data_IF_369760301553
#
_entry.id   IF_369760301553
#
_cell.length_a   1.000
_cell.length_b   1.000
_cell.length_c   1.000
_cell.angle_alpha   90.00
_cell.angle_beta   90.00
_cell.angle_gamma   90.00
#
_symmetry.space_group_name_H-M   'P 1'
#
loop_
_entity.id
_entity.type
_entity.pdbx_description
1 polymer ?
#
# COMPACT_ATOMS: atom_id res chain seq x y z
N UNK A 1 -65.06 -9.10 24.09
CA UNK A 1 -64.86 -10.66 25.08
C UNK A 1 -63.19 -11.03 24.81
N UNK A 2 -61.86 -10.37 26.07
CA UNK A 2 -60.64 -10.91 26.16
C UNK A 2 -60.44 -12.10 26.91
N UNK A 3 -59.89 -13.36 26.22
CA UNK A 3 -59.49 -13.75 27.11
C UNK A 3 -57.78 -14.46 26.67
N UNK A 4 -57.09 -14.00 27.63
CA UNK A 4 -55.39 -14.28 27.41
C UNK A 4 -55.36 -15.43 27.70
N UNK A 5 -54.97 -16.50 27.65
CA UNK A 5 -54.10 -17.86 27.89
C UNK A 5 -52.40 -17.66 27.52
N UNK A 6 -51.35 -17.60 28.67
CA UNK A 6 -50.12 -17.78 28.24
C UNK A 6 -50.03 -19.14 27.85
N UNK A 7 -49.08 -19.50 27.03
CA UNK A 7 -48.45 -20.87 27.30
C UNK A 7 -46.68 -20.36 27.06
N UNK A 8 -46.56 -20.87 27.87
CA UNK A 8 -44.58 -20.48 27.86
C UNK A 8 -44.24 -21.97 26.90
N UNK A 9 -43.50 -21.79 26.24
CA UNK A 9 -43.05 -22.90 25.19
C UNK A 9 -41.60 -22.78 24.81
N UNK A 10 -40.67 -23.30 25.71
CA UNK A 10 -39.42 -23.23 25.65
C UNK A 10 -39.03 -24.51 24.42
N UNK A 11 -38.73 -23.84 23.30
CA UNK A 11 -38.46 -24.83 21.76
C UNK A 11 -37.06 -23.96 21.67
N UNK A 12 -36.12 -25.04 22.22
CA UNK A 12 -34.86 -24.78 21.47
C UNK A 12 -34.94 -25.16 19.79
N UNK A 13 -35.16 -24.23 19.36
CA UNK A 13 -34.84 -24.66 17.47
C UNK A 13 -33.23 -24.58 17.61
N UNK A 14 -33.28 -26.01 17.59
CA UNK A 14 -31.78 -26.38 16.76
C UNK A 14 -31.76 -26.21 15.46
N UNK A 15 -31.08 -24.96 15.15
CA UNK A 15 -30.61 -24.79 13.62
C UNK A 15 -29.84 -26.14 13.01
N UNK A 16 -30.09 -26.50 12.01
CA UNK A 16 -29.80 -27.66 11.16
C UNK A 16 -28.34 -26.31 10.20
N UNK A 17 -27.35 -27.07 10.70
CA UNK A 17 -26.00 -25.99 9.83
C UNK A 17 -26.42 -26.67 9.01
N UNK A 18 -26.73 -26.17 7.53
CA UNK A 18 -26.25 -26.84 6.06
C UNK A 18 -24.65 -26.57 5.97
N UNK A 19 -24.06 -27.34 5.67
CA UNK A 19 -22.68 -27.43 5.70
C UNK A 19 -22.23 -26.62 4.14
N UNK A 20 -22.85 -25.45 3.78
CA UNK A 20 -22.96 -25.15 2.51
C UNK A 20 -22.77 -23.69 2.47
N UNK A 21 -22.67 -22.85 3.69
CA UNK A 21 -22.32 -21.21 3.70
C UNK A 21 -21.15 -21.24 4.92
N UNK A 22 -20.34 -21.83 4.66
CA UNK A 22 -18.99 -21.28 5.30
C UNK A 22 -18.69 -20.16 3.80
N UNK A 23 -18.67 -18.99 4.47
CA UNK A 23 -17.71 -18.35 3.72
C UNK A 23 -16.05 -18.98 3.45
N UNK A 24 -15.52 -19.10 1.97
CA UNK A 24 -14.49 -19.64 1.76
C UNK A 24 -13.62 -19.21 2.91
N UNK A 25 -12.65 -19.96 3.11
CA UNK A 25 -11.83 -19.42 4.77
C UNK A 25 -10.85 -17.88 3.99
N UNK A 26 -10.68 -16.99 4.80
CA UNK A 26 -10.05 -15.87 3.95
C UNK A 26 -8.61 -16.83 3.83
N UNK A 27 -8.09 -16.34 2.55
CA UNK A 27 -6.76 -16.83 2.34
C UNK A 27 -6.12 -15.60 3.10
N UNK A 28 -5.42 -15.88 3.58
CA UNK A 28 -4.22 -15.03 4.51
C UNK A 28 -2.92 -15.38 3.46
N UNK A 29 -3.62 -13.78 2.78
CA UNK A 29 -2.07 -13.96 1.73
C UNK A 29 -0.56 -13.99 2.72
N UNK A 30 0.12 -14.71 3.00
CA UNK A 30 1.15 -14.79 3.25
C UNK A 30 1.75 -13.25 3.04
N UNK A 31 2.05 -12.97 4.55
CA UNK A 31 2.63 -11.37 3.83
C UNK A 31 4.25 -12.16 2.92
N UNK A 32 4.61 -10.92 2.23
CA UNK A 32 5.61 -11.35 1.19
C UNK A 32 6.51 -10.45 1.56
N UNK A 33 8.17 -10.94 1.37
CA UNK A 33 9.15 -10.11 1.64
C UNK A 33 9.06 -8.50 0.77
N UNK A 34 9.88 -7.48 1.15
CA UNK A 34 9.56 -6.35 0.58
C UNK A 34 9.97 -6.75 -1.12
N UNK A 35 9.33 -5.76 -1.79
CA UNK A 35 9.51 -5.69 -3.10
C UNK A 35 10.02 -5.03 -3.80
N UNK A 36 10.87 -5.64 -4.43
CA UNK A 36 12.18 -5.17 -5.50
C UNK A 36 11.74 -5.28 -7.21
N UNK A 37 11.70 -4.28 -7.89
CA UNK A 37 11.54 -4.45 -9.66
C UNK A 37 11.98 -3.24 -9.69
N UNK A 38 13.28 -3.52 -11.04
CA UNK A 38 14.21 -2.60 -11.22
C UNK A 38 14.21 -2.42 -12.85
N UNK A 39 12.68 -2.13 -13.73
CA UNK A 39 12.73 -2.38 -15.13
C UNK A 39 12.67 -4.17 -15.29
N UNK A 40 12.73 -4.91 -14.24
CA UNK A 40 12.34 -6.35 -14.54
C UNK A 40 10.78 -6.87 -14.14
N UNK A 41 9.85 -6.30 -14.74
CA UNK A 41 8.66 -6.90 -14.44
C UNK A 41 8.43 -7.87 -14.88
N UNK A 42 8.30 -8.38 -16.19
CA UNK A 42 8.45 -9.92 -16.78
C UNK A 42 8.67 -10.94 -16.20
N UNK A 43 10.13 -10.61 -15.28
CA UNK A 43 10.59 -12.06 -14.57
C UNK A 43 10.13 -11.90 -13.45
N UNK A 44 9.36 -10.86 -12.74
CA UNK A 44 8.61 -10.57 -11.67
C UNK A 44 7.11 -11.53 -11.93
N UNK A 45 6.37 -10.85 -12.55
CA UNK A 45 5.45 -11.46 -13.50
C UNK A 45 5.65 -13.12 -13.25
N UNK A 46 6.25 -13.49 -13.91
CA UNK A 46 6.95 -14.95 -13.86
C UNK A 46 7.14 -16.07 -12.94
N UNK A 47 7.87 -15.58 -12.14
CA UNK A 47 8.13 -15.41 -11.37
C UNK A 47 6.66 -15.49 -9.82
N UNK A 48 6.21 -14.80 -9.69
CA UNK A 48 5.15 -14.03 -8.48
C UNK A 48 3.97 -14.04 -8.62
N UNK A 49 3.14 -15.23 -8.46
CA UNK A 49 2.02 -15.25 -8.43
C UNK A 49 1.08 -14.19 -8.05
N UNK A 50 1.47 -13.09 -7.08
CA UNK A 50 1.12 -11.91 -6.78
C UNK A 50 1.28 -10.82 -7.16
N UNK A 51 1.73 -10.89 -9.10
CA UNK A 51 2.23 -9.67 -10.01
C UNK A 51 1.09 -10.04 -10.76
N UNK A 52 0.56 -9.16 -11.76
CA UNK A 52 -0.15 -9.72 -12.97
C UNK A 52 0.17 -8.57 -13.84
N UNK A 53 -0.24 -8.52 -15.28
CA UNK A 53 -0.57 -7.81 -16.54
C UNK A 53 1.09 -7.78 -17.41
N UNK A 54 0.67 -6.86 -18.22
CA UNK A 54 1.98 -7.01 -18.91
C UNK A 54 2.35 -5.48 -19.43
N UNK A 55 2.06 -4.90 -18.74
CA UNK A 55 2.42 -3.00 -18.28
C UNK A 55 1.99 -2.09 -19.47
N UNK A 56 1.12 -2.85 -20.33
CA UNK A 56 -0.09 -1.94 -20.77
C UNK A 56 -0.61 -1.16 -20.73
N UNK A 57 -1.20 0.12 -21.31
CA UNK A 57 -2.56 1.43 -20.78
C UNK A 57 -3.84 0.50 -20.19
N UNK A 58 -3.85 -1.02 -21.24
CA UNK A 58 -4.92 -1.61 -21.10
C UNK A 58 -4.81 -3.02 -20.32
N UNK A 59 -3.69 -3.16 -19.95
CA UNK A 59 -3.03 -4.43 -19.30
C UNK A 59 -1.94 -4.06 -18.14
N UNK A 60 -2.31 -3.25 -17.14
CA UNK A 60 -0.95 -2.73 -16.66
C UNK A 60 -0.25 -3.97 -15.85
N UNK A 61 0.89 -3.73 -15.45
CA UNK A 61 1.33 -4.55 -14.19
C UNK A 61 0.74 -3.99 -13.31
N UNK A 62 0.50 -5.09 -12.08
CA UNK A 62 -0.57 -5.17 -11.05
C UNK A 62 -0.38 -5.74 -10.09
N UNK A 63 0.71 -5.18 -8.49
CA UNK A 63 0.62 -5.29 -7.40
C UNK A 63 -0.48 -5.35 -7.03
N UNK A 64 -1.00 -6.65 -5.87
CA UNK A 64 -2.25 -6.11 -5.40
C UNK A 64 -2.72 -7.07 -4.00
N UNK A 65 -3.44 -6.64 -3.37
CA UNK A 65 -4.12 -7.32 -1.90
C UNK A 65 -2.50 -8.58 -1.70
N UNK A 66 -1.73 -7.90 -1.26
CA UNK A 66 -0.49 -8.65 -0.57
C UNK A 66 -0.06 -7.23 0.48
N UNK A 67 0.22 -8.32 2.07
CA UNK A 67 0.64 -7.64 2.93
C UNK A 67 2.13 -7.54 2.54
N UNK A 68 3.12 -6.49 3.24
CA UNK A 68 4.41 -6.37 3.27
C UNK A 68 4.54 -5.94 4.49
N UNK A 69 5.17 -7.09 5.26
CA UNK A 69 6.62 -6.71 6.56
C UNK A 69 7.57 -5.91 6.08
N UNK A 70 8.14 -4.97 6.23
CA UNK A 70 9.80 -4.46 5.85
C UNK A 70 10.58 -4.76 6.75
N UNK A 71 10.35 -5.18 7.74
CA UNK A 71 11.10 -6.06 9.27
C UNK A 71 12.47 -4.92 8.88
N UNK A 72 12.31 -3.65 9.33
CA UNK A 72 13.33 -2.57 9.00
C UNK A 72 14.12 -2.44 7.97
N UNK A 73 13.66 -3.09 6.29
CA UNK A 73 14.34 -2.85 5.40
C UNK A 73 13.81 -1.72 4.91
N UNK A 74 14.93 -0.81 4.05
CA UNK A 74 14.82 0.53 3.56
C UNK A 74 13.56 0.49 2.98
N UNK A 75 12.99 0.08 2.07
CA UNK A 75 11.66 0.51 1.54
C UNK A 75 10.81 -0.91 1.40
N UNK A 76 9.30 -0.99 1.79
CA UNK A 76 8.14 -2.16 1.98
C UNK A 76 8.17 -2.48 -0.20
N UNK A 77 7.88 -1.33 -0.82
CA UNK A 77 8.03 -1.32 -2.06
C UNK A 77 8.81 -0.64 -2.64
N UNK A 78 9.35 -1.17 -3.27
CA UNK A 78 10.70 -0.23 -4.30
C UNK A 78 10.36 -0.18 -5.58
N UNK A 79 10.58 0.40 -6.97
CA UNK A 79 10.11 0.25 -8.26
C UNK A 79 10.86 1.49 -9.13
N UNK A 80 11.60 1.10 -9.63
CA UNK A 80 12.93 2.28 -10.34
C UNK A 80 12.62 2.13 -12.20
N UNK A 81 12.96 2.86 -12.90
CA UNK A 81 13.64 3.13 -14.34
C UNK A 81 12.59 2.25 -15.44
N UNK A 82 11.33 2.36 -15.42
CA UNK A 82 10.18 2.00 -16.27
C UNK A 82 9.00 2.82 -16.33
N UNK A 83 9.02 2.62 -17.57
CA UNK A 83 7.79 3.61 -18.65
C UNK A 83 6.84 2.73 -18.71
N UNK A 84 6.71 1.67 -18.05
CA UNK A 84 5.25 0.50 -17.95
C UNK A 84 4.15 1.47 -17.27
N UNK A 85 2.90 0.92 -17.96
CA UNK A 85 1.87 1.35 -17.09
C UNK A 85 1.50 -0.11 -15.46
N UNK A 86 1.49 0.59 -14.77
CA UNK A 86 1.69 -0.34 -13.60
C UNK A 86 0.77 0.31 -12.25
N UNK A 87 -0.07 -0.46 -11.52
CA UNK A 87 -0.81 -0.04 -10.16
C UNK A 87 -0.48 -1.33 -8.64
N UNK A 88 0.10 -0.15 -8.03
CA UNK A 88 -0.04 -0.74 -6.70
C UNK A 88 -1.91 -0.55 -5.90
N UNK A 89 -1.93 -1.16 -5.38
CA UNK A 89 -3.77 -1.53 -5.20
C UNK A 89 -4.06 -2.16 -4.06
N UNK A 90 -4.73 -1.96 -3.00
CA UNK A 90 -4.99 -2.77 -1.63
C UNK A 90 -4.22 -3.52 -1.27
N UNK A 91 -2.88 -2.73 -1.07
CA UNK A 91 -1.86 -3.74 0.24
C UNK A 91 -2.16 -2.83 1.57
N UNK A 92 -1.13 -3.55 2.37
CA UNK A 92 -0.62 -2.90 3.62
C UNK A 92 0.77 -3.16 3.80
N UNK A 93 1.71 -1.67 4.02
CA UNK A 93 3.14 -2.01 4.02
C UNK A 93 3.30 -1.45 5.05
N UNK A 94 4.26 -1.71 6.36
CA UNK A 94 4.07 -1.41 7.13
C UNK A 94 5.55 -2.12 7.66
N UNK A 95 6.34 -1.45 9.04
CA UNK A 95 7.89 -1.77 9.46
C UNK A 95 9.15 -1.52 8.09
N UNK A 96 9.18 -0.10 7.59
CA UNK A 96 10.01 -0.28 6.64
C UNK A 96 10.91 1.21 6.85
N UNK A 97 11.79 1.56 6.61
CA UNK A 97 12.54 2.15 6.59
C UNK A 97 13.81 2.37 7.72
N UNK A 98 15.24 2.70 7.37
CA UNK A 98 16.05 2.63 8.29
C UNK A 98 16.48 4.04 9.37
N UNK A 99 16.71 3.64 10.81
CA UNK A 99 16.84 4.55 11.64
C UNK A 99 18.80 4.35 11.58
N UNK A 100 19.04 5.98 10.84
CA UNK A 100 20.43 6.62 10.98
C UNK A 100 20.53 6.20 12.15
N UNK A 101 21.30 5.49 13.19
CA UNK A 101 21.79 5.81 14.46
C UNK A 101 22.74 6.73 15.01
N UNK A 102 23.58 7.15 14.00
CA UNK A 102 24.39 8.15 14.04
C UNK A 102 23.78 9.32 13.82
N UNK A 103 22.32 9.59 13.12
CA UNK A 103 22.44 11.41 13.12
C UNK A 103 21.26 11.29 13.33
N UNK A 104 20.85 12.08 14.47
CA UNK A 104 19.30 12.53 15.08
C UNK A 104 18.39 13.25 14.35
N UNK A 105 18.99 13.67 12.98
CA UNK A 105 18.38 14.61 12.43
C UNK A 105 17.01 13.59 12.02
N UNK A 106 16.02 13.45 12.26
CA UNK A 106 14.68 12.71 11.52
C UNK A 106 14.65 12.88 9.94
N UNK A 107 15.18 14.22 9.24
CA UNK A 107 14.99 13.98 8.24
C UNK A 107 16.11 13.25 7.52
N UNK A 108 16.85 12.69 8.13
CA UNK A 108 18.18 11.84 7.47
C UNK A 108 17.89 10.56 7.88
N UNK A 109 16.07 9.93 7.95
CA UNK A 109 15.54 8.50 8.06
C UNK A 109 14.91 8.26 6.49
N UNK A 110 15.98 7.00 5.74
CA UNK A 110 16.05 6.22 4.70
C UNK A 110 14.92 5.74 4.36
N UNK A 111 14.48 5.38 3.26
CA UNK A 111 13.32 4.89 3.25
C UNK A 111 11.77 5.44 2.99
N UNK A 112 11.07 3.68 2.55
CA UNK A 112 9.74 4.33 2.72
C UNK A 112 8.86 3.15 2.67
N UNK A 113 7.50 3.31 2.76
CA UNK A 113 6.96 2.01 2.55
C UNK A 113 6.61 1.95 0.97
N UNK A 114 6.63 2.58 0.22
CA UNK A 114 6.28 2.79 -1.60
C UNK A 114 7.45 4.03 -1.90
N UNK A 115 8.30 3.62 -2.58
CA UNK A 115 9.32 4.51 -3.45
C UNK A 115 9.29 4.56 -4.55
N UNK A 116 9.45 5.61 -5.52
CA UNK A 116 9.32 5.30 -6.66
C UNK A 116 10.66 5.94 -6.91
N UNK A 117 10.98 5.45 -8.35
CA UNK A 117 12.51 6.36 -8.90
C UNK A 117 12.40 6.24 -10.60
N UNK A 118 12.42 7.58 -11.28
CA UNK A 118 12.17 7.74 -12.88
C UNK A 118 11.57 6.61 -12.86
N UNK A 119 10.14 6.75 -12.74
CA UNK A 119 9.11 5.82 -13.46
C UNK A 119 7.85 6.75 -14.06
N UNK A 120 7.37 6.11 -15.27
CA UNK A 120 6.17 6.64 -15.43
C UNK A 120 4.80 5.87 -15.22
N UNK A 121 3.44 6.40 -15.30
CA UNK A 121 2.30 5.69 -15.57
C UNK A 121 2.32 4.86 -14.37
N UNK A 122 2.66 5.26 -13.10
CA UNK A 122 2.24 4.69 -12.29
C UNK A 122 0.62 4.96 -11.31
N UNK A 123 -0.12 4.15 -10.71
CA UNK A 123 -0.96 4.44 -10.03
C UNK A 123 -1.01 3.78 -8.99
N UNK A 124 -1.19 4.33 -7.89
CA UNK A 124 -0.58 4.04 -6.31
C UNK A 124 -2.36 4.57 -5.65
N UNK A 125 -3.04 3.23 -5.42
CA UNK A 125 -4.14 3.06 -4.69
C UNK A 125 -4.83 2.25 -3.80
N UNK A 126 -5.50 3.18 -2.56
CA UNK A 126 -6.06 1.97 -1.63
C UNK A 126 -5.52 1.57 -0.85
N UNK A 127 -4.05 1.79 -0.78
CA UNK A 127 -2.83 1.35 0.26
C UNK A 127 -3.28 1.65 1.24
N UNK A 128 -2.82 0.86 2.39
CA UNK A 128 -2.45 1.35 3.40
C UNK A 128 -0.64 1.36 3.82
N UNK A 129 -0.11 2.70 3.90
CA UNK A 129 1.26 2.60 4.38
C UNK A 129 1.40 2.95 5.64
N UNK A 130 1.33 2.43 6.67
CA UNK A 130 1.13 2.65 8.01
C UNK A 130 2.66 2.15 9.09
N UNK A 131 2.93 3.26 9.87
CA UNK A 131 3.89 2.32 11.04
C UNK A 131 5.47 1.92 10.26
N UNK A 132 5.46 2.97 9.27
CA UNK A 132 6.88 2.90 8.43
C UNK A 132 7.85 4.16 9.41
N UNK A 133 9.54 4.06 9.63
CA UNK A 133 10.30 4.80 10.19
C UNK A 133 10.24 5.65 8.81
N UNK A 134 10.52 5.06 7.37
CA UNK A 134 10.91 6.04 6.37
C UNK A 134 9.40 7.05 6.19
N UNK A 135 9.06 7.75 4.92
CA UNK A 135 7.81 8.06 4.46
C UNK A 135 7.02 6.77 4.50
N UNK A 136 5.83 7.18 4.28
CA UNK A 136 4.64 6.02 3.73
C UNK A 136 4.71 6.01 1.77
N UNK A 137 4.68 7.28 1.31
CA UNK A 137 4.89 7.08 -0.16
C UNK A 137 6.14 8.38 -0.42
N UNK A 138 6.75 7.84 -1.51
CA UNK A 138 7.79 8.56 -2.05
C UNK A 138 8.22 8.29 -3.02
N UNK A 139 8.28 10.22 -4.04
CA UNK A 139 8.74 9.50 -5.26
C UNK A 139 10.06 10.65 -4.83
N UNK A 140 11.02 9.52 -5.72
CA UNK A 140 12.32 9.81 -5.07
C UNK A 140 13.17 11.14 -6.11
N UNK A 141 12.68 11.03 -7.85
CA UNK A 141 13.57 11.46 -8.52
C UNK A 141 12.37 10.88 -9.61
N UNK A 142 11.98 12.18 -11.32
CA UNK A 142 12.13 11.59 -12.07
C UNK A 142 10.61 11.26 -12.36
N UNK A 143 9.86 11.14 -11.45
CA UNK A 143 8.72 10.76 -11.64
C UNK A 143 7.76 11.37 -12.51
N UNK A 144 6.72 10.94 -13.38
CA UNK A 144 5.64 11.47 -14.07
C UNK A 144 4.57 10.92 -14.59
N UNK A 145 3.61 11.90 -14.74
CA UNK A 145 2.01 11.09 -15.53
C UNK A 145 1.92 9.98 -14.64
N UNK A 146 1.67 10.47 -12.78
CA UNK A 146 1.65 9.28 -11.83
C UNK A 146 0.09 10.07 -11.20
N UNK A 147 -0.52 8.91 -10.65
CA UNK A 147 -1.62 8.92 -9.58
C UNK A 147 -1.59 8.50 -8.19
N UNK A 148 -1.45 9.18 -7.25
CA UNK A 148 -1.80 8.59 -5.55
C UNK A 148 -3.16 8.93 -5.28
N UNK A 149 -3.85 7.83 -5.16
CA UNK A 149 -5.36 8.45 -4.94
C UNK A 149 -5.89 7.86 -3.25
N UNK A 150 -6.51 7.33 -2.91
CA UNK A 150 -7.57 7.04 -1.66
C UNK A 150 -6.57 6.24 -1.04
N UNK A 151 -5.47 6.52 -1.03
CA UNK A 151 -4.00 5.57 0.21
C UNK A 151 -4.89 6.00 1.79
N UNK A 152 -4.30 5.35 3.10
CA UNK A 152 -4.16 5.38 3.84
C UNK A 152 -3.28 5.30 4.58
N UNK A 153 -2.32 6.55 4.97
CA UNK A 153 -0.87 6.66 5.31
C UNK A 153 -0.57 7.28 6.39
N UNK A 154 -0.63 7.05 7.28
CA UNK A 154 -0.68 7.11 9.05
C UNK A 154 0.56 6.62 9.57
N UNK A 155 1.00 7.82 10.76
CA UNK A 155 1.87 6.70 11.96
C UNK A 155 3.13 6.69 11.41
N UNK A 156 3.32 7.48 10.31
CA UNK A 156 4.69 7.06 9.67
C UNK A 156 5.97 8.28 10.49
N UNK A 157 7.21 7.86 10.33
CA UNK A 157 7.88 8.95 11.42
C UNK A 157 8.36 10.02 10.60
N UNK A 158 7.88 9.63 9.57
CA UNK A 158 8.71 10.92 8.24
C UNK A 158 7.70 11.76 7.77
N UNK A 159 7.80 12.02 6.32
CA UNK A 159 6.49 12.34 5.77
C UNK A 159 5.29 11.18 5.58
N UNK A 160 4.21 11.54 5.23
CA UNK A 160 3.46 10.83 4.62
C UNK A 160 3.41 10.31 3.30
N UNK A 161 3.47 11.24 1.94
CA UNK A 161 3.75 11.56 1.09
C UNK A 161 4.57 12.51 0.67
N UNK A 162 5.90 12.21 0.02
CA UNK A 162 6.90 13.17 -0.82
C UNK A 162 6.75 13.19 -1.91
N UNK A 163 7.27 13.88 -2.71
CA UNK A 163 7.60 14.14 -4.37
C UNK A 163 8.81 15.10 -4.27
N UNK A 164 10.13 14.37 -4.50
CA UNK A 164 10.86 15.05 -4.55
C UNK A 164 11.44 16.01 -5.69
N UNK A 165 12.97 16.43 -5.98
CA UNK A 165 13.00 17.57 -6.87
C UNK A 165 12.82 16.40 -8.48
N UNK A 166 12.42 17.11 -9.09
CA UNK A 166 12.52 16.57 -10.43
C UNK A 166 11.32 15.87 -10.61
N UNK A 167 10.26 15.01 -10.16
CA UNK A 167 9.10 14.91 -10.06
C UNK A 167 7.74 15.87 -10.59
N UNK A 168 7.16 15.37 -11.73
CA UNK A 168 6.21 16.48 -11.92
C UNK A 168 4.91 15.81 -12.64
N UNK A 169 3.81 16.68 -12.95
CA UNK A 169 2.64 16.04 -13.26
C UNK A 169 1.98 14.74 -12.70
N UNK A 170 2.01 15.10 -11.24
CA UNK A 170 1.35 13.95 -10.43
C UNK A 170 0.11 14.19 -9.87
N UNK A 171 -1.25 13.63 -10.03
CA UNK A 171 -2.32 13.97 -9.18
C UNK A 171 -2.68 13.09 -7.90
N UNK A 172 -2.63 13.95 -7.06
CA UNK A 172 -2.93 13.28 -5.64
C UNK A 172 -4.21 13.74 -5.43
N UNK A 173 -4.63 13.26 -4.75
CA UNK A 173 -6.19 13.12 -4.37
C UNK A 173 -6.95 11.49 -3.48
N UNK A 174 -8.24 12.45 -2.63
CA UNK A 174 -8.74 11.75 -1.82
C UNK A 174 -7.94 10.58 -0.58
N UNK A 175 -6.65 11.11 -0.60
CA UNK A 175 -5.70 10.14 0.57
C UNK A 175 -6.19 11.11 1.34
N UNK A 176 -6.21 9.62 2.62
CA UNK A 176 -6.07 10.13 4.24
C UNK A 176 -4.60 10.16 4.52
N UNK A 177 -4.24 11.72 4.91
CA UNK A 177 -2.87 11.37 4.92
C UNK A 177 -2.66 12.13 6.56
N UNK A 178 -2.52 11.25 7.51
CA UNK A 178 -2.89 12.09 9.53
C UNK A 178 -1.47 11.38 10.20
N UNK A 179 -1.51 11.76 10.97
CA UNK A 179 -0.34 11.17 12.27
C UNK A 179 1.01 10.96 11.84
N UNK A 180 1.74 11.58 10.69
CA UNK A 180 2.78 11.51 10.47
C UNK A 180 3.71 12.39 10.97
N UNK A 181 4.97 11.98 11.51
CA UNK A 181 5.72 12.64 12.34
C UNK A 181 6.25 14.13 11.88
N UNK A 182 6.94 13.94 10.74
CA UNK A 182 7.27 15.47 9.93
C UNK A 182 6.48 16.16 9.08
N UNK A 183 6.02 16.01 8.04
CA UNK A 183 4.94 16.70 7.02
C UNK A 183 4.11 15.70 6.52
N UNK A 184 2.72 16.03 6.34
CA UNK A 184 1.62 14.88 5.89
C UNK A 184 2.19 15.06 4.48
N UNK A 185 2.14 15.90 3.54
CA UNK A 185 2.79 15.78 2.19
C UNK A 185 3.49 17.42 1.46
N UNK A 186 4.82 16.25 1.36
CA UNK A 186 5.86 17.66 0.54
C UNK A 186 5.97 17.69 -0.56
N UNK A 187 5.99 18.62 -0.90
CA UNK A 187 6.47 18.65 -2.75
C UNK A 187 8.00 19.46 -2.25
N UNK A 188 8.80 19.03 -3.18
CA UNK A 188 10.44 19.78 -2.80
C UNK A 188 10.37 20.12 -4.05
N UNK A 189 10.05 21.23 -4.68
CA UNK A 189 11.03 22.63 -5.67
C UNK A 189 12.04 23.25 -5.28
N UNK A 190 12.85 23.17 -6.57
CA UNK A 190 13.70 24.19 -6.57
C UNK A 190 12.86 25.42 -6.75
N UNK A 191 13.51 26.83 -6.72
CA UNK A 191 13.02 27.94 -7.31
C UNK A 191 13.67 28.07 -8.45
#
# INVERSE_FOLDING_TARGET
>A
MFFFSVVNVNERTSVVSNEGDNPPPLIIMASVPPIYIDNNWTETVFNYGWCTGSGLYTDPYVIKNVEIDAHGSKTGIFIANTTEYFRIQNCDIYNSGIKNQTDPNPENLSGSAIELKNVRNAKIMQNNCTKNIGCGIRFSAGCFHCTIERNFVSENEQCGIHLSEGCYDITISENNVTYNDYVGILLSQRP
#
